data_IF_546181065015
#
_entry.id   IF_546181065015
#
_cell.length_a   1.000
_cell.length_b   1.000
_cell.length_c   1.000
_cell.angle_alpha   90.00
_cell.angle_beta   90.00
_cell.angle_gamma   90.00
#
_symmetry.space_group_name_H-M   'P 1'
#
loop_
_entity.id
_entity.type
_entity.pdbx_description
1 polymer ?
#
# COMPACT_ATOMS: atom_id res chain seq x y z
N UNK A 1 6.16 -9.94 47.78
CA UNK A 1 5.55 -9.35 46.53
C UNK A 1 6.33 -9.47 45.38
N UNK A 2 7.82 -8.65 45.65
CA UNK A 2 8.74 -8.08 44.88
C UNK A 2 9.11 -9.18 44.08
N UNK A 3 9.61 -10.34 44.36
CA UNK A 3 10.30 -11.66 43.60
C UNK A 3 9.45 -11.67 42.45
N UNK A 4 7.89 -12.24 42.81
CA UNK A 4 6.88 -13.09 41.81
C UNK A 4 7.27 -11.83 40.51
N UNK A 5 6.55 -10.58 40.99
CA UNK A 5 6.79 -9.73 39.59
C UNK A 5 8.12 -9.74 39.03
N UNK A 6 9.20 -9.44 39.09
CA UNK A 6 10.54 -9.49 38.94
C UNK A 6 11.02 -10.92 38.22
N UNK A 7 10.02 -11.97 38.66
CA UNK A 7 10.54 -13.14 38.07
C UNK A 7 9.65 -13.08 36.58
N UNK A 8 8.67 -13.10 36.92
CA UNK A 8 7.37 -12.94 35.50
C UNK A 8 8.05 -12.12 34.72
N UNK A 9 8.44 -11.02 34.55
CA UNK A 9 9.16 -9.64 34.19
C UNK A 9 9.97 -10.18 33.10
N UNK A 10 10.90 -10.99 33.96
CA UNK A 10 12.32 -11.80 33.10
C UNK A 10 11.77 -12.93 32.30
N UNK A 11 10.44 -13.73 32.65
CA UNK A 11 10.13 -14.80 31.71
C UNK A 11 9.33 -14.40 30.53
N UNK A 12 8.70 -13.56 30.70
CA UNK A 12 8.03 -12.96 29.29
C UNK A 12 8.60 -12.35 29.09
N UNK A 13 9.87 -11.94 29.01
CA UNK A 13 10.77 -11.20 28.55
C UNK A 13 12.07 -12.73 27.38
N UNK A 14 11.72 -13.36 28.06
CA UNK A 14 12.48 -14.65 27.47
C UNK A 14 11.37 -15.30 26.65
N UNK A 15 10.27 -15.61 27.31
CA UNK A 15 8.99 -15.88 25.84
C UNK A 15 9.30 -15.07 24.51
N UNK A 16 9.18 -13.87 24.63
CA UNK A 16 9.27 -12.51 23.63
C UNK A 16 10.38 -12.35 22.49
N UNK A 17 11.49 -13.48 23.26
CA UNK A 17 13.02 -13.26 22.50
C UNK A 17 12.73 -15.08 21.84
N UNK A 18 12.16 -16.19 22.43
CA UNK A 18 12.14 -16.76 21.51
C UNK A 18 11.04 -16.79 20.91
N UNK A 19 9.86 -16.12 20.89
CA UNK A 19 8.88 -16.45 20.06
C UNK A 19 9.46 -15.74 18.59
N UNK A 20 10.12 -14.32 19.11
CA UNK A 20 10.84 -13.41 17.87
C UNK A 20 11.73 -14.44 17.04
N UNK A 21 12.34 -14.86 17.92
CA UNK A 21 14.23 -15.65 17.39
C UNK A 21 13.96 -16.57 16.29
N UNK A 22 13.13 -17.46 16.64
CA UNK A 22 12.54 -18.91 16.54
C UNK A 22 11.59 -19.07 15.61
N UNK A 23 10.52 -17.41 15.57
CA UNK A 23 8.89 -17.24 15.04
C UNK A 23 8.39 -18.52 14.89
N UNK A 24 8.34 -18.71 16.42
CA UNK A 24 7.61 -19.73 17.26
C UNK A 24 6.45 -19.76 17.69
N UNK A 25 4.77 -20.40 18.00
CA UNK A 25 3.94 -20.56 18.84
C UNK A 25 4.44 -20.83 20.08
N UNK A 26 4.06 -19.65 21.36
CA UNK A 26 3.67 -20.37 22.41
C UNK A 26 2.90 -19.41 23.44
N UNK A 27 2.75 -20.04 24.67
CA UNK A 27 1.99 -19.82 25.52
C UNK A 27 2.86 -19.69 26.90
N UNK A 28 2.21 -18.84 27.60
CA UNK A 28 2.69 -19.58 29.48
C UNK A 28 1.41 -18.73 30.08
N UNK A 29 0.92 -19.90 31.05
CA UNK A 29 -0.30 -18.71 32.35
C UNK A 29 -0.01 -19.40 33.38
N UNK A 30 0.37 -18.94 34.39
CA UNK A 30 0.72 -18.40 35.84
C UNK A 30 -0.27 -18.13 36.72
N UNK A 31 -1.23 -18.79 38.02
CA UNK A 31 -1.50 -18.60 38.73
C UNK A 31 -0.74 -18.40 40.41
N UNK A 32 -0.93 -16.92 40.41
CA UNK A 32 -0.04 -17.16 42.17
C UNK A 32 -1.00 -17.54 43.13
N UNK A 33 -0.45 -17.65 43.96
CA UNK A 33 -1.28 -18.15 45.09
C UNK A 33 -2.17 -17.22 46.08
N UNK A 34 -1.92 -15.56 45.52
CA UNK A 34 -2.71 -13.96 46.11
C UNK A 34 -3.11 -13.82 44.36
N UNK A 35 -3.80 -13.22 43.79
CA UNK A 35 -4.30 -12.24 42.98
C UNK A 35 -4.45 -12.35 41.56
N UNK A 36 -4.21 -12.13 40.74
CA UNK A 36 -4.79 -12.17 39.29
C UNK A 36 -4.46 -13.49 38.59
N UNK A 37 -4.36 -14.08 37.65
CA UNK A 37 -3.64 -14.69 36.77
C UNK A 37 -2.91 -14.01 35.81
N UNK A 38 -1.52 -14.49 35.68
CA UNK A 38 -1.11 -13.89 34.74
C UNK A 38 -0.34 -14.76 33.76
N UNK A 39 -0.89 -14.07 32.13
CA UNK A 39 -0.80 -15.24 30.90
C UNK A 39 -0.49 -14.15 29.57
N UNK A 40 0.57 -15.17 28.71
CA UNK A 40 1.00 -14.91 27.56
C UNK A 40 0.83 -15.83 26.67
N UNK A 41 0.60 -15.24 25.24
CA UNK A 41 0.25 -16.08 24.18
C UNK A 41 1.09 -15.33 22.74
N UNK A 42 1.44 -16.32 22.28
CA UNK A 42 1.73 -15.35 20.92
C UNK A 42 1.33 -16.45 19.54
N UNK A 43 0.37 -16.22 18.71
CA UNK A 43 0.27 -15.22 18.37
C UNK A 43 -0.91 -14.51 19.23
N UNK A 44 -1.91 -15.35 19.56
CA UNK A 44 -3.41 -14.83 20.82
C UNK A 44 -3.63 -15.77 21.70
N UNK A 45 -4.07 -15.82 22.54
CA UNK A 45 -4.90 -16.43 23.57
C UNK A 45 -5.90 -17.00 23.49
N UNK A 46 -6.85 -16.84 22.37
CA UNK A 46 -7.70 -17.26 21.67
C UNK A 46 -7.26 -18.54 20.88
N UNK A 47 -5.85 -18.46 19.76
CA UNK A 47 -5.10 -19.11 18.90
C UNK A 47 -4.47 -20.42 19.78
N UNK A 48 -3.53 -20.19 21.13
CA UNK A 48 -3.49 -20.91 21.95
C UNK A 48 -4.22 -21.79 22.85
N UNK A 49 -5.52 -21.19 23.39
CA UNK A 49 -6.58 -22.27 23.76
C UNK A 49 -7.41 -22.94 22.55
N UNK A 50 -7.51 -22.60 21.65
CA UNK A 50 -7.96 -23.70 20.25
C UNK A 50 -7.03 -24.38 20.18
N UNK A 51 -5.68 -24.37 20.03
CA UNK A 51 -4.67 -25.45 19.87
C UNK A 51 -5.14 -26.39 21.17
N UNK A 52 -5.32 -26.13 22.35
CA UNK A 52 -5.20 -27.04 23.67
C UNK A 52 -6.48 -27.94 23.92
N UNK A 53 -7.36 -26.99 22.96
CA UNK A 53 -8.85 -27.61 23.02
C UNK A 53 -8.80 -28.35 21.71
N UNK A 54 -8.16 -28.45 21.27
CA UNK A 54 -7.97 -29.92 19.74
C UNK A 54 -7.05 -30.54 20.12
N UNK A 55 -6.49 -30.66 21.00
CA UNK A 55 -5.38 -31.70 22.12
C UNK A 55 -5.95 -32.14 22.94
N UNK A 56 -6.82 -31.49 23.30
CA UNK A 56 -7.72 -32.47 24.39
C UNK A 56 -9.05 -32.79 24.11
N UNK A 57 -9.35 -32.59 22.57
CA UNK A 57 -10.91 -33.03 22.25
C UNK A 57 -10.36 -34.15 21.38
N UNK A 58 -9.21 -35.20 21.51
CA UNK A 58 -9.29 -36.10 20.98
C UNK A 58 -9.57 -37.75 21.55
N UNK A 59 -10.80 -37.52 22.20
CA UNK A 59 -11.59 -38.56 22.31
C UNK A 59 -11.96 -39.01 21.17
N UNK A 60 -11.72 -40.55 20.59
CA UNK A 60 -12.28 -41.16 19.21
C UNK A 60 -13.50 -41.33 19.90
N UNK A 61 -14.75 -40.11 19.54
CA UNK A 61 -15.91 -40.35 19.48
C UNK A 61 -16.00 -40.65 18.27
N UNK A 62 -15.99 -42.08 18.16
CA UNK A 62 -16.53 -42.57 16.76
C UNK A 62 -17.71 -42.32 15.55
N UNK A 63 -17.46 -41.84 14.25
CA UNK A 63 -18.17 -41.44 13.24
C UNK A 63 -18.38 -39.54 13.18
N UNK A 64 -17.23 -38.92 12.37
CA UNK A 64 -17.44 -38.23 11.91
C UNK A 64 -16.32 -37.08 11.66
N UNK A 65 -15.12 -38.16 12.09
CA UNK A 65 -14.05 -37.29 11.99
C UNK A 65 -13.18 -37.15 10.37
N UNK A 66 -13.96 -37.78 9.37
CA UNK A 66 -13.51 -37.79 8.20
C UNK A 66 -14.01 -36.10 7.57
N UNK A 67 -14.46 -35.43 8.10
CA UNK A 67 -15.64 -34.19 8.14
C UNK A 67 -14.52 -33.35 8.23
N UNK A 68 -14.34 -32.97 9.76
CA UNK A 68 -13.84 -32.23 10.47
C UNK A 68 -12.02 -31.77 9.78
N UNK A 69 -11.54 -32.72 9.75
CA UNK A 69 -10.33 -32.92 9.27
C UNK A 69 -10.04 -32.35 7.68
N UNK A 70 -10.88 -32.36 6.83
CA UNK A 70 -10.79 -32.26 6.14
C UNK A 70 -11.19 -30.59 5.24
N UNK A 71 -12.27 -30.13 6.28
CA UNK A 71 -12.75 -28.87 6.11
C UNK A 71 -11.11 -28.17 6.44
N UNK A 72 -11.18 -28.50 7.77
CA UNK A 72 -9.38 -27.71 8.28
C UNK A 72 -8.16 -27.83 7.35
N UNK A 73 -7.92 -29.28 6.70
CA UNK A 73 -6.98 -29.17 5.55
C UNK A 73 -7.52 -28.42 4.16
N UNK A 74 -8.48 -28.04 3.93
CA UNK A 74 -9.21 -27.39 2.82
C UNK A 74 -8.82 -26.00 3.22
N UNK A 75 -9.25 -25.10 4.31
CA UNK A 75 -9.18 -23.90 4.99
C UNK A 75 -8.04 -23.61 4.54
N UNK A 76 -6.49 -24.29 5.37
CA UNK A 76 -5.25 -24.64 5.48
C UNK A 76 -4.33 -24.36 3.86
N UNK A 77 -5.25 -25.18 3.10
CA UNK A 77 -4.65 -25.10 1.41
C UNK A 77 -5.01 -24.32 1.11
N UNK A 78 -6.14 -23.20 0.90
CA UNK A 78 -6.99 -22.13 0.89
C UNK A 78 -5.71 -21.02 1.12
N UNK A 79 -5.85 -21.14 2.04
CA UNK A 79 -5.24 -19.82 2.84
C UNK A 79 -3.56 -19.83 1.44
N UNK A 80 -2.85 -21.00 2.53
CA UNK A 80 -1.40 -21.27 1.43
C UNK A 80 -1.52 -21.01 0.19
N UNK A 81 -2.52 -21.34 -0.64
CA UNK A 81 -2.93 -21.01 -2.07
C UNK A 81 -2.99 -19.39 -2.34
N UNK A 82 -3.82 -18.47 -1.22
CA UNK A 82 -3.92 -17.37 -1.23
C UNK A 82 -2.42 -16.59 -1.05
N UNK A 83 -2.38 -17.12 0.35
CA UNK A 83 -0.10 -16.51 0.13
C UNK A 83 0.41 -16.72 -1.03
N UNK A 84 0.49 -17.99 -1.65
CA UNK A 84 1.24 -17.97 -3.00
C UNK A 84 0.91 -17.22 -3.94
N UNK A 85 -0.16 -17.31 -4.41
CA UNK A 85 -0.97 -15.99 -5.30
C UNK A 85 -0.17 -14.67 -4.94
N UNK A 86 -0.35 -14.49 -3.93
CA UNK A 86 0.12 -12.67 -3.46
C UNK A 86 1.83 -12.71 -3.74
N UNK A 87 2.47 -13.60 -3.26
CA UNK A 87 3.44 -14.44 -3.49
C UNK A 87 4.48 -14.04 -4.77
N UNK A 88 3.71 -14.53 -5.80
CA UNK A 88 3.95 -14.82 -7.34
C UNK A 88 3.47 -13.24 -7.79
N UNK A 89 2.30 -12.55 -7.63
CA UNK A 89 1.81 -11.22 -7.94
C UNK A 89 3.26 -10.40 -7.81
N UNK A 90 3.45 -10.43 -6.64
CA UNK A 90 4.61 -9.68 -5.93
C UNK A 90 5.93 -9.88 -7.17
N UNK A 91 6.32 -11.54 -7.47
CA UNK A 91 7.52 -11.37 -7.52
C UNK A 91 7.52 -11.09 -9.51
N UNK A 92 6.31 -11.29 -9.72
CA UNK A 92 6.04 -10.64 -11.12
C UNK A 92 6.19 -8.95 -11.34
N UNK A 93 5.27 -8.43 -10.13
CA UNK A 93 5.83 -7.05 -10.25
C UNK A 93 6.99 -6.62 -10.12
N UNK A 94 8.25 -7.25 -8.79
CA UNK A 94 9.78 -7.06 -8.88
C UNK A 94 10.38 -7.05 -9.99
N UNK A 95 9.88 -8.18 -11.04
CA UNK A 95 10.90 -8.81 -12.02
C UNK A 95 10.13 -7.53 -13.38
N UNK A 96 9.32 -7.17 -13.51
CA UNK A 96 9.01 -5.89 -14.64
C UNK A 96 9.87 -4.65 -14.05
N UNK A 97 9.57 -4.48 -12.73
CA UNK A 97 10.62 -3.35 -12.40
C UNK A 97 12.06 -3.38 -12.72
N UNK A 98 12.54 -4.69 -12.36
CA UNK A 98 13.94 -4.40 -12.53
C UNK A 98 13.96 -4.52 -14.40
N UNK A 99 13.25 -4.85 -14.83
CA UNK A 99 13.43 -4.88 -16.33
C UNK A 99 13.29 -3.91 -16.62
N UNK A 100 12.02 -2.91 -16.44
CA UNK A 100 12.29 -1.35 -16.23
C UNK A 100 13.53 -0.64 -16.04
N UNK A 101 13.98 -0.67 -14.65
CA UNK A 101 15.42 -0.30 -14.37
C UNK A 101 16.37 -0.74 -15.25
N UNK A 102 16.45 -1.79 -16.05
CA UNK A 102 17.82 -2.22 -16.35
C UNK A 102 17.53 -1.40 -18.32
N UNK A 103 16.45 -1.39 -18.62
CA UNK A 103 16.01 -0.50 -19.64
C UNK A 103 16.40 1.17 -19.55
N UNK A 104 15.83 1.62 -18.34
CA UNK A 104 16.26 3.51 -17.84
C UNK A 104 17.97 3.07 -17.86
N UNK A 105 18.40 2.11 -17.25
CA UNK A 105 20.38 2.28 -17.50
C UNK A 105 20.45 2.34 -18.31
N UNK A 106 20.29 1.25 -19.09
CA UNK A 106 20.63 0.66 -20.69
C UNK A 106 20.59 2.34 -21.51
N UNK A 107 19.59 3.12 -21.19
CA UNK A 107 19.12 4.85 -22.07
C UNK A 107 20.17 5.21 -21.22
N UNK A 108 20.36 5.78 -20.39
CA UNK A 108 21.00 6.74 -19.36
C UNK A 108 22.68 6.14 -19.70
N UNK A 109 22.91 5.19 -19.85
CA UNK A 109 24.54 5.08 -19.89
C UNK A 109 24.57 5.41 -21.63
N UNK A 110 23.77 5.28 -22.36
CA UNK A 110 24.04 5.59 -23.66
C UNK A 110 24.01 7.32 -23.88
N UNK A 111 23.00 7.78 -23.12
CA UNK A 111 23.26 9.27 -23.01
C UNK A 111 24.58 9.78 -22.36
N UNK A 112 24.69 8.84 -21.44
CA UNK A 112 26.03 9.54 -20.49
C UNK A 112 27.01 9.33 -21.48
N UNK A 113 27.40 8.32 -22.46
CA UNK A 113 28.60 7.81 -23.17
C UNK A 113 28.11 9.13 -24.73
N UNK A 114 27.23 9.67 -25.25
CA UNK A 114 26.77 10.72 -26.43
C UNK A 114 27.63 12.10 -25.54
N UNK A 115 27.23 12.01 -24.25
CA UNK A 115 27.93 13.11 -23.78
C UNK A 115 29.20 13.60 -23.72
N UNK A 116 29.71 12.22 -23.39
CA UNK A 116 31.46 11.88 -23.17
C UNK A 116 32.13 12.16 -24.48
N UNK A 117 31.55 11.68 -25.15
CA UNK A 117 32.13 11.53 -26.97
C UNK A 117 31.53 12.94 -27.81
N UNK A 118 31.13 14.39 -27.18
CA UNK A 118 30.93 15.31 -27.10
C UNK A 118 30.42 15.64 -28.62
N UNK A 119 29.26 16.07 -28.52
CA UNK A 119 28.71 16.83 -29.41
C UNK A 119 28.59 17.75 -29.68
N UNK A 120 28.84 18.27 -30.77
CA UNK A 120 29.44 19.81 -31.55
C UNK A 120 28.18 20.86 -31.13
N UNK A 121 28.75 21.95 -30.50
CA UNK A 121 27.81 23.07 -30.02
C UNK A 121 26.85 23.32 -30.95
N UNK A 122 26.78 23.26 -32.55
CA UNK A 122 26.33 23.29 -33.49
C UNK A 122 25.26 22.70 -33.76
N UNK A 123 25.28 21.72 -33.35
CA UNK A 123 24.44 20.07 -33.75
C UNK A 123 23.43 20.73 -31.93
N UNK A 124 23.79 20.74 -31.36
CA UNK A 124 22.96 21.24 -30.18
C UNK A 124 22.21 22.30 -29.82
N UNK A 125 22.83 23.19 -30.72
CA UNK A 125 21.74 24.91 -31.09
C UNK A 125 20.81 24.36 -32.08
N UNK A 126 21.16 23.57 -33.12
CA UNK A 126 20.29 23.43 -34.47
C UNK A 126 19.16 22.65 -33.71
N UNK A 127 19.30 21.66 -32.80
CA UNK A 127 18.69 20.40 -32.21
C UNK A 127 17.42 21.34 -31.25
N UNK A 128 18.20 22.33 -30.56
CA UNK A 128 17.46 23.26 -29.75
C UNK A 128 16.57 24.54 -30.60
N UNK A 129 16.93 24.71 -31.60
CA UNK A 129 15.68 25.55 -32.45
C UNK A 129 14.58 24.50 -33.14
N UNK A 130 14.82 23.33 -33.64
CA UNK A 130 14.08 22.85 -33.92
C UNK A 130 12.83 22.23 -33.07
N UNK A 131 13.23 22.23 -31.46
CA UNK A 131 12.97 21.85 -30.43
C UNK A 131 11.53 22.58 -30.02
N UNK A 132 12.31 24.17 -29.92
CA UNK A 132 11.31 25.33 -29.59
C UNK A 132 10.24 25.61 -30.97
N UNK A 133 10.71 25.51 -31.85
CA UNK A 133 9.97 25.44 -32.96
C UNK A 133 8.64 24.07 -33.31
N UNK A 134 8.80 22.93 -33.09
CA UNK A 134 8.11 21.82 -32.69
C UNK A 134 7.21 22.60 -31.81
N UNK A 135 7.57 22.50 -30.42
CA UNK A 135 6.69 23.54 -28.75
C UNK A 135 5.59 24.33 -29.38
N UNK A 136 6.19 25.42 -30.28
CA UNK A 136 5.59 26.54 -30.58
C UNK A 136 4.20 25.95 -31.49
N UNK A 137 4.49 24.57 -32.24
CA UNK A 137 3.79 24.02 -33.44
C UNK A 137 2.71 23.48 -32.58
N UNK A 138 3.02 22.63 -31.50
CA UNK A 138 2.30 21.96 -30.33
C UNK A 138 1.35 22.81 -29.63
N UNK A 139 1.73 23.65 -29.29
CA UNK A 139 1.10 25.14 -28.77
C UNK A 139 0.16 25.27 -29.51
N UNK A 140 0.34 25.81 -30.43
CA UNK A 140 -0.88 26.28 -31.59
C UNK A 140 -1.64 25.97 -31.82
N UNK A 141 -1.04 24.29 -31.47
CA UNK A 141 -1.97 23.39 -32.40
C UNK A 141 -3.43 23.35 -31.09
N UNK A 142 -2.91 23.28 -29.84
CA UNK A 142 -3.37 23.17 -28.65
C UNK A 142 -4.16 24.23 -28.42
N UNK A 143 -3.47 25.28 -28.74
CA UNK A 143 -4.79 26.47 -28.73
C UNK A 143 -6.20 26.74 -29.47
N UNK A 144 -5.64 25.95 -30.83
CA UNK A 144 -7.25 25.86 -32.21
C UNK A 144 -7.64 24.98 -31.61
N UNK A 145 -7.36 24.01 -30.97
CA UNK A 145 -8.42 22.69 -29.97
C UNK A 145 -9.35 23.24 -29.25
N UNK A 146 -8.79 24.02 -28.43
CA UNK A 146 -9.70 24.95 -27.26
C UNK A 146 -10.39 26.34 -27.67
N UNK A 147 -10.17 27.19 -29.05
CA UNK A 147 -10.69 27.60 -29.18
C UNK A 147 -11.71 27.11 -30.27
N UNK A 148 -12.46 25.54 -30.22
CA UNK A 148 -13.70 25.39 -31.05
C UNK A 148 -14.82 25.18 -30.52
N UNK A 149 -15.50 25.45 -29.67
CA UNK A 149 -16.28 25.02 -28.98
C UNK A 149 -17.12 26.29 -28.22
N UNK A 150 -18.16 27.18 -29.28
CA UNK A 150 -19.19 27.94 -29.11
C UNK A 150 -19.09 29.07 -29.97
N UNK A 151 -19.35 28.77 -31.01
CA UNK A 151 -20.50 30.13 -31.28
C UNK A 151 -21.89 29.81 -32.19
N UNK A 152 -22.93 29.79 -31.54
CA UNK A 152 -24.08 29.49 -32.44
C UNK A 152 -24.75 31.32 -32.61
N UNK A 153 -24.74 31.73 -33.63
CA UNK A 153 -26.00 33.00 -33.98
C UNK A 153 -27.24 32.12 -34.07
N UNK A 154 -27.74 32.95 -33.89
CA UNK A 154 -29.62 33.11 -34.11
C UNK A 154 -30.03 33.98 -33.18
N UNK A 155 -30.39 35.41 -33.83
CA UNK A 155 -30.65 36.60 -32.67
C UNK A 155 -32.66 36.42 -32.14
N UNK A 156 -32.87 36.76 -30.81
CA UNK A 156 -34.30 37.13 -30.93
C UNK A 156 -34.01 38.40 -30.22
N UNK A 157 -34.44 39.51 -30.28
CA UNK A 157 -35.09 40.96 -29.45
C UNK A 157 -36.02 41.05 -28.09
N UNK A 158 -35.46 42.03 -27.68
CA UNK A 158 -35.87 41.85 -26.52
C UNK A 158 -35.89 43.09 -24.97
N UNK A 159 -35.14 44.00 -25.01
CA UNK A 159 -35.99 45.19 -24.63
C UNK A 159 -35.84 45.22 -23.66
N UNK A 160 -35.46 46.70 -23.46
CA UNK A 160 -35.63 47.59 -22.11
C UNK A 160 -35.37 47.14 -20.53
N UNK A 161 -34.85 47.91 -19.86
CA UNK A 161 -34.62 47.95 -18.35
C UNK A 161 -33.88 48.67 -17.45
N UNK A 162 -33.82 50.04 -17.54
CA UNK A 162 -33.26 50.91 -16.93
C UNK A 162 -32.44 51.09 -15.58
N UNK A 163 -31.16 50.91 -15.52
CA UNK A 163 -30.17 52.05 -14.18
C UNK A 163 -30.99 51.80 -12.41
N UNK A 164 -29.62 51.61 -11.79
CA UNK A 164 -29.07 52.29 -10.34
C UNK A 164 -29.80 51.23 -9.49
N UNK A 165 -28.78 50.90 -8.52
CA UNK A 165 -27.72 51.92 -7.95
C UNK A 165 -27.63 51.53 -6.71
N UNK A 166 -27.04 51.62 -5.95
CA UNK A 166 -26.44 51.65 -4.65
C UNK A 166 -25.40 50.71 -3.97
N UNK A 167 -24.28 51.45 -3.25
CA UNK A 167 -23.50 50.74 -2.76
C UNK A 167 -24.33 50.50 -1.20
N UNK A 168 -23.28 49.33 -0.43
CA UNK A 168 -23.78 49.74 1.56
C UNK A 168 -22.68 48.46 1.70
N UNK A 169 -21.77 49.61 2.32
CA UNK A 169 -20.74 48.74 3.14
C UNK A 169 -20.77 49.17 4.88
N UNK A 170 -20.65 47.84 5.80
CA UNK A 170 -20.67 47.79 7.11
C UNK A 170 -20.39 46.61 7.33
N UNK A 171 -19.48 46.10 8.16
CA UNK A 171 -19.49 46.37 9.71
C UNK A 171 -20.35 45.80 10.53
N UNK A 172 -20.58 45.12 11.39
CA UNK A 172 -19.45 45.59 12.64
C UNK A 172 -19.28 43.83 13.45
N UNK A 173 -18.57 43.61 14.27
CA UNK A 173 -18.91 42.81 15.11
C UNK A 173 -19.64 42.18 16.32
N UNK A 174 -19.85 40.92 16.82
CA UNK A 174 -18.86 41.01 18.44
C UNK A 174 -18.35 39.24 18.23
#
# INVERSE_FOLDING_TARGET
>A
MATFSKRKARILKKMNEITTLFNVEASFLVFPEAGKHHSFAHPSMEDAFGRVKRSLGHEPSGKDDTNIGSLMEDYKKQHNEEINKKWYDLAEELMMAEEKEKELQESKSEWSNIVNEGVSVDELKRAHQAFVELNKRVSAKALQWSGKDGDGSSSALGEHGHCNGGEARAGEQT
#
